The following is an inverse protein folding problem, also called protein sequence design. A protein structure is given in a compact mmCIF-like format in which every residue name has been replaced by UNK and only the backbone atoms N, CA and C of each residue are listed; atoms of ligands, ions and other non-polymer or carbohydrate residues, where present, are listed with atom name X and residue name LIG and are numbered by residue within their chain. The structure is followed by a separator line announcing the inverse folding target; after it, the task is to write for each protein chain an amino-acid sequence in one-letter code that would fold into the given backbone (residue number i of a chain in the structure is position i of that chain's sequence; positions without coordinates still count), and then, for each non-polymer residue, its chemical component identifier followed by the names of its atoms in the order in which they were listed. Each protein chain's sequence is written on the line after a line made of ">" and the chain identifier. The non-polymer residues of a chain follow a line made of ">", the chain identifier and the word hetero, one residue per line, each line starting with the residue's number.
data_IF_497198127967
#
_entry.id   IF_497198127967
#
_cell.length_a   1.000
_cell.length_b   1.000
_cell.length_c   1.000
_cell.angle_alpha   90.00
_cell.angle_beta   90.00
_cell.angle_gamma   90.00
#
_symmetry.space_group_name_H-M   'P 1'
#
loop_
_entity.id
_entity.type
_entity.pdbx_description
1 polymer ?
#
# COMPACT_ATOMS: atom_id res chain seq x y z
N UNK A 1 34.93 24.97 -37.81
CA UNK A 1 34.57 24.87 -36.29
C UNK A 1 33.17 26.05 -35.88
N UNK A 2 32.08 25.83 -36.47
CA UNK A 2 31.01 27.21 -36.21
C UNK A 2 31.07 26.80 -34.67
N UNK A 3 31.40 28.22 -34.02
CA UNK A 3 31.49 28.54 -32.60
C UNK A 3 30.24 28.77 -32.12
N UNK A 4 29.54 28.15 -31.43
CA UNK A 4 27.93 28.68 -31.29
C UNK A 4 28.21 29.78 -30.65
N UNK A 5 26.98 30.42 -30.97
CA UNK A 5 26.50 32.28 -30.53
C UNK A 5 26.24 32.05 -29.16
N UNK A 6 26.64 32.97 -28.60
CA UNK A 6 26.34 33.10 -26.86
C UNK A 6 24.78 33.23 -26.23
N UNK A 7 24.58 33.85 -27.21
CA UNK A 7 22.34 33.85 -27.62
C UNK A 7 22.07 32.12 -27.15
N UNK A 8 22.72 31.42 -27.90
CA UNK A 8 22.43 29.71 -27.93
C UNK A 8 22.61 29.06 -27.05
N UNK A 9 23.74 29.35 -26.57
CA UNK A 9 24.24 28.74 -25.35
C UNK A 9 24.09 29.17 -23.87
N UNK A 10 23.80 30.33 -24.30
CA UNK A 10 22.40 30.81 -22.35
C UNK A 10 21.06 30.36 -22.40
N UNK A 11 20.54 30.40 -23.84
CA UNK A 11 19.01 29.84 -23.82
C UNK A 11 19.05 28.30 -23.73
N UNK A 12 20.15 27.75 -24.20
CA UNK A 12 20.14 26.04 -24.15
C UNK A 12 20.41 25.73 -22.64
N UNK A 13 20.94 26.62 -21.69
CA UNK A 13 21.48 26.50 -20.46
C UNK A 13 20.27 26.91 -19.59
N UNK A 14 19.75 27.91 -19.76
CA UNK A 14 18.27 28.13 -19.12
C UNK A 14 17.10 27.12 -19.01
N UNK A 15 16.81 26.70 -20.49
CA UNK A 15 16.12 25.81 -21.02
C UNK A 15 16.33 24.61 -19.98
N UNK A 16 17.81 24.28 -19.75
CA UNK A 16 18.04 22.72 -19.43
C UNK A 16 18.05 22.97 -17.36
N UNK A 17 18.49 24.55 -17.53
CA UNK A 17 17.95 24.60 -15.75
C UNK A 17 16.84 24.54 -15.28
N UNK A 18 15.75 24.82 -16.13
CA UNK A 18 14.29 24.92 -15.81
C UNK A 18 13.79 23.25 -15.89
N UNK A 19 14.44 22.56 -16.93
CA UNK A 19 13.76 21.22 -16.87
C UNK A 19 14.38 20.27 -15.80
N UNK A 20 15.12 20.66 -15.21
CA UNK A 20 16.03 20.14 -13.71
C UNK A 20 14.94 20.55 -12.58
N UNK A 21 14.48 22.12 -12.51
CA UNK A 21 14.10 21.90 -11.56
C UNK A 21 12.31 21.92 -11.76
N UNK A 22 11.73 21.32 -12.80
CA UNK A 22 10.59 20.68 -13.05
C UNK A 22 10.86 19.52 -12.49
N UNK A 23 11.65 18.35 -13.16
CA UNK A 23 12.13 17.40 -12.84
C UNK A 23 11.96 17.03 -11.52
N UNK A 24 13.04 18.05 -10.36
CA UNK A 24 13.24 18.09 -9.14
C UNK A 24 11.97 18.42 -8.52
N UNK A 25 11.26 19.52 -8.95
CA UNK A 25 9.82 20.08 -8.32
C UNK A 25 8.57 18.45 -8.39
N UNK A 26 8.91 17.91 -9.10
CA UNK A 26 8.38 16.73 -10.11
C UNK A 26 8.40 15.65 -9.11
N UNK A 27 9.60 15.38 -9.18
CA UNK A 27 9.99 14.22 -7.98
C UNK A 27 9.56 14.00 -6.23
N UNK A 28 10.12 15.53 -5.73
CA UNK A 28 9.48 15.67 -4.69
C UNK A 28 8.19 15.74 -4.13
N UNK A 29 7.01 15.91 -4.81
CA UNK A 29 5.77 16.31 -4.99
C UNK A 29 5.15 14.72 -5.18
N UNK A 30 5.85 13.86 -6.12
CA UNK A 30 5.59 12.31 -6.15
C UNK A 30 6.02 11.53 -4.57
N UNK A 31 6.95 11.88 -4.10
CA UNK A 31 6.88 11.65 -2.78
C UNK A 31 6.45 11.80 -1.90
N UNK A 32 6.18 13.24 -1.43
CA UNK A 32 5.38 13.88 -0.31
C UNK A 32 3.63 13.12 -1.01
N UNK A 33 3.61 12.86 -2.13
CA UNK A 33 2.33 12.33 -2.33
C UNK A 33 2.09 10.84 -2.12
N UNK A 34 3.13 9.91 -1.59
CA UNK A 34 3.11 8.60 -1.52
C UNK A 34 3.35 8.71 0.43
N UNK A 35 3.31 9.47 0.96
CA UNK A 35 3.78 9.86 2.49
C UNK A 35 2.19 9.61 2.78
N UNK A 36 2.39 8.65 4.31
CA UNK A 36 1.44 8.73 4.94
C UNK A 36 0.50 9.48 5.34
N UNK A 37 1.02 11.07 5.63
CA UNK A 37 0.55 11.96 5.97
C UNK A 37 -0.23 12.76 4.81
N UNK A 38 0.46 12.31 3.72
CA UNK A 38 -0.66 12.85 2.43
C UNK A 38 -2.05 11.72 2.52
N UNK A 39 -1.84 10.44 2.62
CA UNK A 39 -3.31 9.33 2.57
C UNK A 39 -4.15 10.01 3.62
N UNK A 40 -3.88 10.64 5.02
CA UNK A 40 -4.34 10.47 5.88
C UNK A 40 -5.34 12.11 5.61
N UNK A 41 -4.83 12.74 4.73
CA UNK A 41 -4.89 14.17 4.34
C UNK A 41 -6.71 14.68 4.30
N UNK A 42 -7.36 13.21 3.71
CA UNK A 42 -8.58 13.59 3.63
C UNK A 42 -9.22 12.48 4.81
N UNK A 43 -10.36 12.95 5.58
CA UNK A 43 -10.85 12.33 6.35
C UNK A 43 -11.61 10.78 6.31
N UNK A 44 -11.97 10.19 5.51
CA UNK A 44 -11.73 9.10 5.20
C UNK A 44 -11.18 7.96 5.38
N UNK A 45 -9.67 8.29 5.26
CA UNK A 45 -8.78 7.70 5.26
C UNK A 45 -8.14 7.30 7.28
N UNK A 46 -8.66 8.59 7.64
CA UNK A 46 -8.28 8.37 9.38
C UNK A 46 -8.83 7.14 10.01
N UNK A 47 -9.86 6.56 9.52
CA UNK A 47 -10.01 5.49 10.40
C UNK A 47 -9.85 4.41 10.10
N UNK A 48 -9.03 3.96 8.66
CA UNK A 48 -8.27 3.23 8.26
C UNK A 48 -6.81 3.30 8.34
N UNK A 49 -6.46 4.40 8.72
CA UNK A 49 -5.00 4.52 9.55
C UNK A 49 -5.24 3.86 11.71
N UNK A 50 -6.45 4.17 12.11
CA UNK A 50 -6.46 3.68 13.37
C UNK A 50 -6.52 2.43 13.49
N UNK A 51 -7.71 1.91 12.42
CA UNK A 51 -7.56 0.36 12.65
C UNK A 51 -6.43 -0.27 12.20
N UNK A 52 -5.50 0.13 11.52
CA UNK A 52 -4.00 0.34 11.15
C UNK A 52 -2.81 -0.26 11.97
N UNK A 53 -3.06 0.80 13.05
CA UNK A 53 -2.50 0.60 14.33
C UNK A 53 -2.69 -0.22 15.20
N UNK A 54 -3.98 -0.65 14.99
CA UNK A 54 -4.01 -1.86 16.13
C UNK A 54 -3.69 -2.90 15.25
N UNK A 55 -3.57 -3.17 14.23
CA UNK A 55 -2.92 -4.49 13.48
C UNK A 55 -1.76 -4.78 13.31
N UNK A 56 -1.94 -6.35 13.00
CA UNK A 56 -0.19 -7.44 13.29
C UNK A 56 0.93 -6.00 12.24
N UNK A 57 0.17 -5.49 11.41
CA UNK A 57 1.38 -4.29 10.38
C UNK A 57 1.04 -3.09 11.01
N UNK A 58 0.85 -2.96 12.37
CA UNK A 58 1.07 -1.40 12.82
C UNK A 58 2.06 -1.34 12.83
N UNK A 59 3.62 -1.73 12.66
CA UNK A 59 4.71 -1.73 12.24
C UNK A 59 5.16 -2.47 11.46
N UNK A 60 6.44 -1.77 10.77
CA UNK A 60 7.23 -2.83 9.72
C UNK A 60 8.39 -3.39 10.17
N UNK A 61 9.34 -4.20 9.75
CA UNK A 61 10.40 -4.68 10.09
C UNK A 61 11.32 -3.94 11.00
N UNK A 62 11.45 -2.65 10.69
CA UNK A 62 12.29 -2.08 11.40
C UNK A 62 12.12 -1.42 12.86
N UNK A 63 10.71 -1.68 13.04
CA UNK A 63 9.58 -1.60 14.40
C UNK A 63 9.53 -0.16 14.30
N UNK A 64 9.36 0.95 13.34
CA UNK A 64 8.65 1.84 12.96
C UNK A 64 7.63 1.55 12.57
N UNK A 65 6.49 2.95 12.97
CA UNK A 65 5.51 2.85 11.88
C UNK A 65 5.07 2.86 10.32
N UNK A 66 4.12 1.12 10.25
CA UNK A 66 4.20 1.18 8.53
C UNK A 66 3.25 2.67 8.30
N UNK A 67 4.32 2.69 6.68
CA UNK A 67 3.33 3.52 5.70
C UNK A 67 2.42 3.03 4.83
N UNK A 68 1.29 3.85 4.44
CA UNK A 68 0.64 3.17 3.65
C UNK A 68 0.95 2.68 2.37
N UNK A 69 1.85 3.62 1.30
CA UNK A 69 2.76 3.23 0.25
C UNK A 69 3.58 1.72 0.43
N UNK A 70 4.04 1.32 1.68
CA UNK A 70 5.01 -0.16 2.07
C UNK A 70 3.49 -1.15 1.75
N UNK A 71 2.65 -0.75 1.27
CA UNK A 71 1.53 -1.99 1.17
C UNK A 71 1.15 -1.53 0.20
N UNK A 72 0.16 -0.66 -0.24
CA UNK A 72 -0.43 0.30 -1.28
C UNK A 72 0.16 0.58 -2.69
N UNK A 73 1.63 0.44 -2.80
CA UNK A 73 2.49 0.71 -3.88
C UNK A 73 3.52 -0.35 -4.38
N UNK A 74 3.78 -0.51 -5.11
CA UNK A 74 4.50 -1.65 -5.37
C UNK A 74 6.16 -1.07 -4.78
N UNK A 75 6.76 -2.42 -4.56
CA UNK A 75 7.83 -2.17 -3.58
C UNK A 75 9.45 -1.18 -4.24
N UNK A 76 8.83 -1.85 -6.02
CA UNK A 76 10.23 -1.36 -6.68
C UNK A 76 9.10 0.08 -7.48
N UNK A 77 10.17 1.54 -7.69
CA UNK A 77 9.79 2.04 -8.76
C UNK A 77 10.13 1.88 -10.35
N UNK A 78 9.15 2.06 -10.93
CA UNK A 78 8.99 1.74 -12.95
C UNK A 78 7.74 2.13 -13.05
N UNK A 79 7.34 1.88 -14.00
CA UNK A 79 6.18 1.81 -14.81
C UNK A 79 4.50 1.67 -13.70
N UNK A 80 4.95 0.33 -13.33
CA UNK A 80 3.70 -0.25 -12.73
C UNK A 80 3.45 0.91 -11.51
N UNK A 81 4.28 1.27 -10.63
CA UNK A 81 4.29 1.84 -9.28
C UNK A 81 3.88 3.24 -9.62
N UNK A 82 4.35 4.23 -11.30
CA UNK A 82 4.00 5.32 -11.57
C UNK A 82 2.11 4.83 -12.21
N UNK A 83 2.07 3.87 -12.69
CA UNK A 83 0.73 3.84 -13.18
C UNK A 83 -0.23 3.28 -11.81
N UNK A 84 -0.38 2.60 -11.06
CA UNK A 84 -1.08 2.05 -10.38
C UNK A 84 -1.55 3.37 -9.31
N UNK A 85 -0.33 4.10 -8.72
CA UNK A 85 -0.84 5.12 -8.09
C UNK A 85 -1.30 6.23 -8.47
N UNK A 86 -1.16 6.85 -10.26
CA UNK A 86 -1.82 7.44 -10.75
C UNK A 86 -2.92 7.10 -10.76
N UNK A 87 -3.64 5.81 -11.10
CA UNK A 87 -5.04 5.23 -11.05
C UNK A 87 -5.52 4.93 -9.83
N UNK A 88 -5.32 4.80 -8.21
CA UNK A 88 -5.61 4.82 -7.77
C UNK A 88 -5.96 6.39 -7.19
N UNK A 89 -4.84 7.29 -7.26
CA UNK A 89 -5.11 8.52 -6.84
C UNK A 89 -6.27 9.22 -7.34
N UNK A 90 -6.68 9.25 -8.68
CA UNK A 90 -7.80 9.49 -9.43
C UNK A 90 -8.63 8.81 -9.19
N UNK A 91 -8.74 7.34 -9.09
CA UNK A 91 -9.73 7.22 -8.34
C UNK A 91 -10.58 7.87 -7.37
N UNK A 92 -9.44 7.75 -6.33
CA UNK A 92 -9.92 8.17 -5.01
C UNK A 92 -10.56 9.75 -4.82
N UNK A 93 -10.05 10.47 -5.74
CA UNK A 93 -9.84 12.19 -5.65
C UNK A 93 -11.59 11.75 -6.44
N UNK A 94 -11.99 10.88 -7.82
CA UNK A 94 -13.09 11.33 -8.12
C UNK A 94 -13.97 10.54 -6.80
N UNK A 95 -13.90 9.42 -6.21
CA UNK A 95 -14.32 8.59 -5.09
C UNK A 95 -14.97 10.18 -3.95
N UNK A 96 -13.61 10.88 -2.89
CA UNK A 96 -14.26 11.73 -2.93
C UNK A 96 -14.70 12.92 -2.90
N UNK A 97 -14.92 13.62 -4.10
CA UNK A 97 -15.33 14.35 -4.70
C UNK A 97 -16.82 14.51 -5.56
N UNK A 98 -17.55 12.75 -5.91
CA UNK A 98 -18.89 12.62 -6.52
C UNK A 98 -19.38 11.57 -6.15
N UNK A 99 -18.40 10.91 -5.70
CA UNK A 99 -18.68 9.42 -5.01
C UNK A 99 -19.96 9.86 -3.41
N UNK A 100 -20.75 8.63 -3.28
CA UNK A 100 -21.55 8.53 -2.46
C UNK A 100 -19.98 8.14 -0.84
N UNK A 101 -20.79 8.92 0.39
CA UNK A 101 -20.50 8.67 1.28
C UNK A 101 -19.91 6.96 1.75
N UNK A 102 -18.95 6.35 1.78
CA UNK A 102 -18.50 5.17 1.91
C UNK A 102 -18.80 5.08 3.89
N UNK A 103 -19.84 4.10 3.76
CA UNK A 103 -20.61 4.08 5.21
C UNK A 103 -20.17 2.29 5.45
N UNK A 104 -20.30 1.41 6.68
CA UNK A 104 -19.70 0.31 6.75
C UNK A 104 -20.69 -0.90 5.88
N UNK A 105 -21.64 -0.59 5.50
CA UNK A 105 -22.24 -1.82 4.15
C UNK A 105 -21.50 -1.93 3.24
N UNK A 106 -21.03 -0.45 2.75
CA UNK A 106 -20.44 -0.66 1.31
C UNK A 106 -18.56 -1.29 1.84
N UNK A 107 -18.26 -1.01 2.77
CA UNK A 107 -16.99 -1.18 3.12
C UNK A 107 -16.94 -2.98 3.12
N UNK A 108 -17.65 -3.74 3.43
CA UNK A 108 -17.57 -5.03 3.30
C UNK A 108 -17.66 -5.57 2.50
N UNK A 109 -18.73 -4.99 0.65
CA UNK A 109 -18.89 -4.92 -0.34
C UNK A 109 -17.31 -4.79 -1.07
N UNK A 110 -16.84 -3.88 -0.49
CA UNK A 110 -15.47 -3.31 -0.77
C UNK A 110 -14.43 -4.10 -0.64
N UNK A 111 -14.47 -5.43 0.30
CA UNK A 111 -12.99 -5.10 1.07
C UNK A 111 -12.46 -6.38 -0.12
N UNK A 112 -13.74 -6.77 -1.47
CA UNK A 112 -13.05 -8.30 -2.04
C UNK A 112 -12.47 -7.44 -3.19
N UNK A 113 -13.10 -6.43 -3.76
CA UNK A 113 -12.38 -5.58 -4.82
C UNK A 113 -10.70 -4.43 -4.42
N UNK A 114 -11.16 -3.98 -3.11
CA UNK A 114 -9.83 -3.34 -2.56
C UNK A 114 -8.29 -4.18 -2.36
N UNK A 115 -8.36 -5.65 -2.00
CA UNK A 115 -7.32 -6.30 -1.93
C UNK A 115 -6.60 -6.55 -3.48
N UNK A 116 -7.27 -6.70 -4.28
CA UNK A 116 -7.14 -6.38 -5.84
C UNK A 116 -5.97 -5.19 -6.50
N UNK A 117 -5.91 -4.69 -5.54
CA UNK A 117 -4.81 -3.37 -5.59
C UNK A 117 -3.81 -3.06 -4.58
N UNK A 118 -3.81 -4.03 -3.96
CA UNK A 118 -2.55 -4.60 -3.19
C UNK A 118 -1.66 -5.34 -4.01
N UNK A 119 -0.15 -4.93 -4.49
CA UNK A 119 0.29 -5.46 -5.21
C UNK A 119 1.45 -6.64 -4.34
N UNK A 120 1.48 -7.79 -4.62
CA UNK A 120 2.21 -8.94 -4.07
C UNK A 120 3.63 -8.48 -3.42
N UNK A 121 4.41 -7.86 -4.82
CA UNK A 121 5.92 -7.48 -4.80
C UNK A 121 6.19 -6.62 -3.16
N UNK A 122 5.14 -5.95 -2.76
CA UNK A 122 4.79 -5.05 -1.29
C UNK A 122 5.17 -6.08 -0.03
N UNK A 123 4.45 -6.81 -0.63
CA UNK A 123 4.02 -8.28 0.48
C UNK A 123 5.47 -9.05 0.53
N UNK A 124 6.57 -9.31 -0.28
CA UNK A 124 7.52 -9.97 -0.92
C UNK A 124 8.85 -9.11 -0.63
N UNK A 125 8.74 -7.81 0.01
CA UNK A 125 9.70 -6.85 0.51
C UNK A 125 10.19 -6.88 1.76
N UNK A 126 9.02 -7.56 2.60
CA UNK A 126 9.45 -7.68 3.98
C UNK A 126 9.17 -9.36 4.24
N UNK A 127 8.00 -10.09 3.22
CA UNK A 127 7.97 -11.55 3.69
C UNK A 127 8.93 -12.07 2.56
N UNK A 128 10.42 -11.99 2.83
CA UNK A 128 11.03 -12.24 1.95
C UNK A 128 11.22 -14.36 1.63
N UNK A 129 11.34 -15.16 2.75
CA UNK A 129 11.30 -16.27 2.61
C UNK A 129 9.58 -16.54 3.01
N UNK A 130 8.76 -16.98 2.57
CA UNK A 130 7.66 -17.52 3.17
C UNK A 130 7.78 -19.07 3.62
N UNK A 131 8.22 -19.85 3.83
CA UNK A 131 8.67 -21.31 4.69
C UNK A 131 8.96 -20.79 6.51
N UNK A 132 8.66 -19.60 6.38
CA UNK A 132 9.02 -19.61 7.83
C UNK A 132 8.05 -18.01 8.30
N UNK A 133 7.55 -17.81 9.68
CA UNK A 133 6.63 -16.86 10.28
C UNK A 133 7.80 -15.97 10.52
N UNK A 134 7.38 -14.76 11.42
CA UNK A 134 7.83 -13.44 11.40
C UNK A 134 8.49 -13.36 12.70
N UNK A 135 8.89 -14.90 13.29
CA UNK A 135 9.37 -15.56 14.47
C UNK A 135 10.52 -16.25 13.86
N UNK A 136 10.64 -16.29 12.53
CA UNK A 136 11.90 -17.32 12.21
C UNK A 136 11.46 -18.96 12.08
N UNK A 137 10.29 -19.06 13.09
CA UNK A 137 9.74 -20.26 12.95
C UNK A 137 8.79 -21.24 11.64
N UNK A 138 8.71 -22.45 11.31
CA UNK A 138 8.55 -23.25 10.37
C UNK A 138 6.90 -22.47 10.03
N UNK A 139 6.24 -21.81 9.01
CA UNK A 139 5.01 -22.39 9.20
C UNK A 139 4.27 -23.68 9.21
N UNK A 140 2.90 -23.73 9.42
CA UNK A 140 2.26 -25.01 9.47
C UNK A 140 2.56 -25.95 7.83
N UNK A 141 2.42 -27.32 7.72
CA UNK A 141 1.88 -27.67 6.21
C UNK A 141 1.35 -27.05 5.11
N UNK A 142 0.06 -26.95 5.56
CA UNK A 142 -0.97 -26.23 4.84
C UNK A 142 -0.59 -24.92 4.39
N UNK A 143 0.01 -23.58 5.48
CA UNK A 143 0.77 -22.72 4.47
C UNK A 143 1.78 -23.09 4.03
N UNK A 144 2.76 -24.37 4.08
CA UNK A 144 3.46 -24.00 3.14
C UNK A 144 3.12 -24.41 1.69
N UNK A 145 2.05 -25.41 1.84
CA UNK A 145 1.63 -26.15 0.38
C UNK A 145 0.76 -24.94 -0.16
N UNK A 146 -0.01 -24.20 0.64
CA UNK A 146 -0.52 -23.10 -0.20
C UNK A 146 0.36 -22.02 -1.03
N UNK A 147 1.58 -21.26 -0.62
CA UNK A 147 2.79 -20.87 -0.77
C UNK A 147 3.28 -21.86 -1.73
N UNK A 148 3.54 -22.77 -1.66
CA UNK A 148 4.11 -23.65 -3.03
C UNK A 148 3.00 -23.39 -4.03
N UNK A 149 1.33 -23.07 -4.02
CA UNK A 149 0.48 -23.38 -5.29
C UNK A 149 0.76 -21.43 -5.47
N UNK A 150 0.81 -20.87 -4.52
CA UNK A 150 1.17 -19.35 -5.07
C UNK A 150 2.65 -19.19 -5.87
N UNK A 151 3.71 -20.18 -4.99
CA UNK A 151 4.88 -20.09 -6.29
C UNK A 151 4.78 -20.58 -7.67
N UNK A 152 3.81 -21.54 -7.86
CA UNK A 152 3.45 -22.12 -8.97
C UNK A 152 4.46 -23.48 -8.97
N UNK A 153 5.14 -23.74 -7.62
CA UNK A 153 6.12 -24.79 -7.48
C UNK A 153 5.05 -26.28 -6.80
N UNK A 154 4.34 -25.99 -6.72
CA UNK A 154 3.34 -27.04 -6.19
C UNK A 154 1.93 -26.89 -6.45
N UNK A 155 1.70 -27.23 -7.63
CA UNK A 155 -0.13 -26.87 -8.22
C UNK A 155 0.42 -25.40 -8.64
N UNK A 156 -1.40 -24.54 -8.72
CA UNK A 156 -1.37 -23.16 -9.37
C UNK A 156 -2.73 -22.47 -8.37
N UNK A 157 -2.23 -21.49 -8.11
CA UNK A 157 -3.69 -20.34 -7.48
C UNK A 157 -3.38 -18.94 -8.53
N UNK A 158 -4.49 -18.76 -8.81
CA UNK A 158 -4.41 -16.82 -9.09
C UNK A 158 -5.07 -16.17 -8.12
N UNK A 159 -4.48 -16.43 -7.12
CA UNK A 159 -4.82 -15.40 -5.78
C UNK A 159 -3.36 -15.05 -5.26
N UNK A 160 -3.77 -13.81 -4.76
CA UNK A 160 -2.62 -12.74 -3.89
C UNK A 160 -2.39 -13.33 -2.86
N UNK A 161 -1.73 -12.32 -2.05
CA UNK A 161 -1.32 -12.21 -0.68
C UNK A 161 -2.71 -11.98 -0.13
N UNK A 162 -3.29 -10.58 -0.45
CA UNK A 162 -4.43 -9.97 0.05
C UNK A 162 -5.93 -10.84 0.28
N UNK A 163 -5.69 -11.71 -1.08
CA UNK A 163 -6.93 -12.72 -0.86
C UNK A 163 -6.97 -13.74 -0.13
N UNK A 164 -5.96 -14.22 0.32
CA UNK A 164 -5.82 -15.24 1.75
C UNK A 164 -5.49 -14.84 2.98
N UNK A 165 -4.38 -13.71 3.03
CA UNK A 165 -4.24 -13.43 4.18
C UNK A 165 -5.01 -12.26 4.41
N UNK A 166 -6.26 -12.59 5.00
CA UNK A 166 -7.44 -11.28 4.63
C UNK A 166 -7.25 -10.57 6.43
N UNK A 167 -7.66 -9.53 6.25
CA UNK A 167 -7.77 -8.74 7.61
C UNK A 167 -6.16 -8.55 8.56
N UNK A 168 -4.80 -8.94 7.76
CA UNK A 168 -4.00 -8.41 8.14
C UNK A 168 -3.56 -7.04 8.54
N UNK A 169 -4.31 -6.04 7.78
CA UNK A 169 -4.03 -4.79 8.32
C UNK A 169 -5.54 -3.92 7.85
N UNK A 170 -6.08 -3.20 8.43
CA UNK A 170 -7.51 -2.92 8.87
C UNK A 170 -8.45 -3.48 9.09
N UNK A 171 -9.30 -4.01 10.35
CA UNK A 171 -9.69 -4.53 10.44
C UNK A 171 -11.37 -4.04 10.74
N UNK A 172 -12.35 -4.46 9.53
CA UNK A 172 -13.63 -3.53 9.94
C UNK A 172 -14.48 -4.00 11.13
N UNK A 173 -15.16 -3.40 11.67
CA UNK A 173 -16.11 -4.09 12.67
C UNK A 173 -16.85 -4.71 12.03
N UNK A 174 -17.64 -5.23 11.06
CA UNK A 174 -18.49 -6.52 11.05
C UNK A 174 -17.28 -7.69 10.36
N UNK A 175 -15.91 -7.93 10.41
CA UNK A 175 -14.97 -8.76 10.62
C UNK A 175 -14.56 -9.37 12.13
N UNK A 176 -14.85 -8.63 13.24
CA UNK A 176 -14.60 -9.17 14.29
C UNK A 176 -14.88 -10.37 14.75
N UNK A 177 -16.13 -10.80 14.05
CA UNK A 177 -17.04 -12.44 14.44
C UNK A 177 -15.55 -13.24 14.16
N UNK A 178 -14.77 -13.42 13.73
CA UNK A 178 -13.85 -14.29 12.93
C UNK A 178 -12.93 -14.36 13.51
N UNK A 179 -12.93 -15.81 14.08
CA UNK A 179 -11.87 -16.16 15.07
C UNK A 179 -10.48 -16.35 14.90
N UNK A 180 -10.23 -16.27 13.77
CA UNK A 180 -8.77 -15.81 13.43
C UNK A 180 -8.04 -14.19 13.17
N UNK A 181 -9.24 -13.23 13.52
CA UNK A 181 -9.23 -12.01 14.38
C UNK A 181 -9.44 -11.38 15.40
N UNK A 182 -9.87 -12.86 16.86
CA UNK A 182 -10.13 -12.41 17.49
C UNK A 182 -9.53 -11.37 18.91
N UNK A 183 -7.74 -11.96 18.19
CA UNK A 183 -6.80 -10.76 19.06
C UNK A 183 -6.76 -8.74 18.61
N UNK A 184 -7.01 -9.12 17.42
CA UNK A 184 -6.50 -8.00 16.55
C UNK A 184 -8.56 -7.41 17.42
N UNK A 185 -9.25 -7.96 17.13
CA UNK A 185 -10.85 -7.70 17.42
C UNK A 185 -10.66 -7.10 19.07
N UNK A 186 -9.99 -7.61 20.14
CA UNK A 186 -9.68 -7.83 21.31
C UNK A 186 -9.14 -6.07 21.70
N UNK A 187 -8.08 -6.02 21.27
CA UNK A 187 -7.60 -4.50 20.63
C UNK A 187 -8.10 -3.33 20.43
N UNK A 188 -9.05 -3.64 19.03
CA UNK A 188 -10.27 -2.50 19.05
C UNK A 188 -10.58 -2.49 19.97
N UNK A 189 -12.00 -3.19 20.52
CA UNK A 189 -13.16 -3.03 21.67
C UNK A 189 -12.28 -2.35 22.83
N UNK A 190 -10.99 -2.42 23.45
CA UNK A 190 -10.54 -2.17 24.60
C UNK A 190 -9.90 -0.60 23.96
N UNK A 191 -9.73 0.00 22.63
CA UNK A 191 -9.89 1.48 22.64
C UNK A 191 -11.24 2.15 22.52
N UNK A 192 -12.46 1.67 22.15
CA UNK A 192 -13.68 2.18 22.28
C UNK A 192 -14.57 2.36 23.32
N UNK A 193 -14.09 1.51 24.56
CA UNK A 193 -14.61 2.00 25.84
C UNK A 193 -13.82 2.84 26.78
N UNK A 194 -13.09 3.54 26.26
CA UNK A 194 -12.28 5.20 26.80
C UNK A 194 -12.65 5.95 26.32
#
# INVERSE_FOLDING_TARGET
>A
MKKGSPGRVKTVALSLACVLVVAAAGAVAFEKTSSTGFCVSCHEMERHQAELKLSPHALDKDKRPIECRQCHLPASFGPTYVALKAYLGVKDVVVHTVGDPVNDFYRRELQMSARRFVPDDSCRACHENLEKNVKDEPISREGKLAHEAYLGTNGRTDKGCADCHQNMAHLPIFDRRYVQNAEFAAKMAAQEGK
#
